data_IF_710013262140
#
_entry.id   IF_710013262140
#
_cell.length_a   1.000
_cell.length_b   1.000
_cell.length_c   1.000
_cell.angle_alpha   90.00
_cell.angle_beta   90.00
_cell.angle_gamma   90.00
#
_symmetry.space_group_name_H-M   'P 1'
#
loop_
_entity.id
_entity.type
_entity.pdbx_description
1 polymer ?
#
# COMPACT_ATOMS: atom_id res chain seq x y z
N UNK A 1 7.86 -12.38 0.09
CA UNK A 1 6.28 -11.15 0.39
C UNK A 1 7.13 -9.67 1.08
N UNK A 2 6.47 -9.11 0.96
CA UNK A 2 6.68 -7.60 0.85
C UNK A 2 7.67 -7.07 2.45
N UNK A 3 8.91 -6.68 2.67
CA UNK A 3 9.64 -6.62 3.20
C UNK A 3 8.37 -5.76 4.01
N UNK A 4 8.01 -5.45 5.89
CA UNK A 4 7.87 -4.25 6.38
C UNK A 4 8.16 -2.53 6.18
N UNK A 5 9.37 -2.58 6.25
CA UNK A 5 10.14 -1.56 6.15
C UNK A 5 9.73 -0.79 4.43
N UNK A 6 9.17 -1.95 3.92
CA UNK A 6 8.97 -1.54 2.15
C UNK A 6 7.76 -0.95 2.07
N UNK A 7 6.82 -1.38 2.66
CA UNK A 7 5.71 -1.11 3.44
C UNK A 7 5.29 0.14 3.59
N UNK A 8 5.82 0.37 4.81
CA UNK A 8 6.28 2.05 5.58
C UNK A 8 6.67 2.90 4.27
N UNK A 9 7.92 2.71 4.02
CA UNK A 9 8.42 3.53 2.85
C UNK A 9 7.10 3.95 1.84
N UNK A 10 6.00 3.03 1.01
CA UNK A 10 4.67 3.37 0.48
C UNK A 10 4.13 4.32 1.35
N UNK A 11 3.94 3.81 2.48
CA UNK A 11 2.61 4.38 3.56
C UNK A 11 3.38 6.40 3.93
N UNK A 12 4.81 6.02 3.95
CA UNK A 12 5.33 7.17 4.61
C UNK A 12 5.60 8.21 3.52
N UNK A 13 6.12 7.93 2.34
CA UNK A 13 6.78 8.22 1.19
C UNK A 13 6.22 8.19 -0.41
N UNK A 14 5.41 7.63 -0.31
CA UNK A 14 4.80 7.05 -2.17
C UNK A 14 5.65 6.09 -2.61
N UNK A 15 6.96 5.49 -1.84
CA UNK A 15 8.01 5.07 -2.59
C UNK A 15 7.74 3.10 -2.62
N UNK A 16 7.86 3.43 -3.89
CA UNK A 16 7.84 1.83 -4.48
C UNK A 16 9.04 1.14 -4.97
N UNK A 17 9.67 2.24 -4.96
CA UNK A 17 11.45 1.46 -5.47
C UNK A 17 11.80 0.30 -5.35
N UNK A 18 11.69 -0.27 -3.78
CA UNK A 18 12.53 -1.46 -3.85
C UNK A 18 11.59 -2.74 -3.69
N UNK A 19 9.88 -1.94 -3.92
CA UNK A 19 8.87 -3.20 -4.53
C UNK A 19 8.95 -3.84 -5.67
N UNK A 20 10.21 -4.92 -5.82
CA UNK A 20 9.69 -6.04 -7.23
C UNK A 20 9.23 -6.91 -7.46
N UNK A 21 8.84 -7.72 -8.36
CA UNK A 21 8.03 -9.11 -8.13
C UNK A 21 9.08 -9.60 -8.38
N UNK A 22 9.53 -10.65 -7.40
CA UNK A 22 11.00 -11.73 -7.31
C UNK A 22 9.84 -12.72 -7.72
N UNK A 23 10.19 -13.38 -9.12
CA UNK A 23 9.44 -14.67 -10.11
C UNK A 23 9.79 -15.90 -9.07
N UNK A 24 10.59 -15.83 -8.06
CA UNK A 24 10.48 -17.22 -7.21
C UNK A 24 8.96 -17.05 -6.46
N UNK A 25 8.40 -15.72 -6.26
CA UNK A 25 6.93 -15.25 -5.81
C UNK A 25 5.99 -15.78 -6.28
N UNK A 26 6.20 -16.03 -7.73
CA UNK A 26 4.82 -16.06 -8.95
C UNK A 26 4.02 -16.64 -8.67
N UNK A 27 4.26 -18.30 -8.30
CA UNK A 27 3.58 -19.06 -8.26
C UNK A 27 2.38 -19.50 -6.66
N UNK A 28 3.18 -18.00 -5.43
CA UNK A 28 2.52 -17.46 -4.56
C UNK A 28 1.00 -16.74 -4.84
N UNK A 29 0.82 -15.79 -5.90
CA UNK A 29 0.00 -15.49 -6.35
C UNK A 29 -1.36 -16.09 -6.70
N UNK A 30 -2.36 -14.93 -7.02
CA UNK A 30 -3.47 -15.38 -7.45
C UNK A 30 -3.69 -14.64 -8.45
N UNK A 31 -4.09 -15.69 -9.82
CA UNK A 31 -4.31 -14.52 -10.95
C UNK A 31 -5.60 -14.52 -11.32
N UNK A 32 -6.21 -12.93 -11.55
CA UNK A 32 -7.48 -13.23 -11.99
C UNK A 32 -7.62 -12.43 -13.35
N UNK A 33 -8.36 -13.41 -14.21
CA UNK A 33 -8.79 -12.27 -15.63
C UNK A 33 -10.05 -11.38 -15.22
N UNK A 34 -9.64 -10.25 -15.91
CA UNK A 34 -10.34 -9.18 -15.99
C UNK A 34 -10.69 -8.59 -17.11
N UNK A 35 -11.94 -8.83 -17.29
CA UNK A 35 -12.53 -8.36 -18.96
C UNK A 35 -12.67 -7.16 -18.78
N UNK A 36 -13.33 -6.71 -20.45
CA UNK A 36 -13.89 -4.92 -20.14
C UNK A 36 -15.45 -4.75 -19.12
N UNK A 37 -15.19 -3.72 -18.28
CA UNK A 37 -16.95 -3.81 -17.55
C UNK A 37 -16.05 -4.29 -15.92
N UNK A 38 -15.32 -5.15 -16.08
CA UNK A 38 -15.18 -5.62 -14.53
C UNK A 38 -14.39 -4.60 -13.42
N UNK A 39 -13.88 -4.43 -12.38
CA UNK A 39 -13.48 -4.02 -11.40
C UNK A 39 -12.92 -4.95 -9.98
N UNK A 40 -11.57 -4.62 -10.02
CA UNK A 40 -11.08 -5.63 -8.50
C UNK A 40 -10.63 -4.27 -7.80
N UNK A 41 -11.06 -4.92 -6.11
CA UNK A 41 -10.54 -3.99 -5.31
C UNK A 41 -9.60 -5.17 -4.16
N UNK A 42 -8.80 -4.36 -3.92
CA UNK A 42 -7.61 -4.87 -2.81
C UNK A 42 -7.37 -3.69 -2.19
N UNK A 43 -6.94 -3.79 -1.02
CA UNK A 43 -5.97 -3.06 0.41
C UNK A 43 -5.13 -2.70 -0.13
N UNK A 44 -4.36 -1.11 -0.42
CA UNK A 44 -3.48 -0.57 -0.77
C UNK A 44 -1.73 -1.39 -0.93
N UNK A 45 -1.79 -1.86 0.60
CA UNK A 45 -0.36 -2.70 0.91
C UNK A 45 -0.37 -4.19 0.44
N UNK A 46 -1.96 -4.47 -0.08
CA UNK A 46 -1.67 -5.99 -0.64
C UNK A 46 -0.38 -5.81 -2.15
N UNK A 47 0.51 -6.38 -2.06
CA UNK A 47 1.59 -6.66 -3.47
C UNK A 47 0.22 -6.75 -4.39
N UNK A 48 0.36 -6.48 -5.73
CA UNK A 48 -0.28 -6.56 -6.84
C UNK A 48 0.49 -5.55 -8.02
N UNK A 49 0.17 -6.41 -9.45
CA UNK A 49 0.54 -5.96 -10.73
C UNK A 49 -0.52 -6.17 -11.27
N UNK A 50 -0.57 -5.54 -12.70
CA UNK A 50 -1.37 -5.70 -13.96
C UNK A 50 -0.47 -6.15 -14.85
N UNK A 51 -0.97 -7.37 -15.76
CA UNK A 51 -0.20 -8.17 -16.95
C UNK A 51 -1.06 -7.67 -18.14
N UNK A 52 -0.99 -7.00 -19.43
CA UNK A 52 -2.11 -7.29 -20.41
C UNK A 52 -1.07 -7.92 -21.62
N UNK A 53 -1.54 -8.73 -21.72
CA UNK A 53 -1.04 -9.36 -23.42
C UNK A 53 -1.39 -9.22 -24.27
N UNK A 54 -0.72 -9.26 -25.49
CA UNK A 54 -1.19 -9.17 -26.89
C UNK A 54 -1.85 -10.11 -27.71
N UNK A 55 -1.84 -11.39 -27.18
CA UNK A 55 -2.18 -12.72 -28.07
C UNK A 55 -3.92 -12.52 -28.16
N UNK A 56 -4.43 -11.68 -27.50
CA UNK A 56 -6.05 -11.91 -28.10
C UNK A 56 -6.13 -11.04 -29.05
N UNK A 57 -5.15 -9.90 -29.54
CA UNK A 57 -5.51 -8.77 -30.54
C UNK A 57 -5.61 -8.67 -31.87
N UNK A 58 -6.45 -8.75 -32.78
CA UNK A 58 -6.55 -8.65 -34.22
C UNK A 58 -6.39 -7.57 -34.76
N UNK A 59 -6.34 -7.07 -35.73
CA UNK A 59 -6.24 -6.45 -37.21
C UNK A 59 -7.72 -5.59 -36.68
N UNK A 60 -7.98 -4.44 -36.46
CA UNK A 60 -8.97 -3.26 -36.66
C UNK A 60 -9.00 -3.65 -34.93
N UNK A 61 -8.77 -4.25 -33.91
CA UNK A 61 -10.02 -4.23 -32.72
C UNK A 61 -8.66 -2.60 -31.59
N UNK A 62 -9.56 -2.54 -30.49
CA UNK A 62 -9.29 -1.33 -30.01
C UNK A 62 -8.27 -1.68 -28.81
N UNK A 63 -8.26 -0.55 -28.30
CA UNK A 63 -7.33 -0.80 -27.01
C UNK A 63 -7.75 -1.05 -25.91
N UNK A 64 -6.51 -1.43 -24.92
CA UNK A 64 -7.13 -1.68 -23.70
C UNK A 64 -7.15 -0.58 -22.69
N UNK A 65 -7.85 -0.17 -21.84
CA UNK A 65 -7.99 0.98 -21.13
C UNK A 65 -7.93 0.58 -19.74
N UNK A 66 -7.03 0.81 -18.54
CA UNK A 66 -7.80 0.26 -17.07
C UNK A 66 -7.69 1.82 -16.42
N UNK A 67 -8.39 2.09 -15.51
CA UNK A 67 -8.69 2.79 -14.67
C UNK A 67 -8.25 2.60 -13.06
N UNK A 68 -6.91 3.10 -12.46
CA UNK A 68 -7.16 3.17 -11.19
C UNK A 68 -7.68 3.93 -10.01
N UNK A 69 -8.50 4.10 -9.33
CA UNK A 69 -8.77 5.11 -8.23
C UNK A 69 -8.32 4.48 -7.09
N UNK A 70 -7.97 5.49 -6.04
CA UNK A 70 -6.97 4.89 -4.68
C UNK A 70 -7.62 6.09 -3.92
N UNK A 71 -8.04 5.62 -3.05
CA UNK A 71 -8.89 6.00 -1.87
C UNK A 71 -8.37 5.40 -0.18
N UNK A 72 -8.88 5.98 0.66
CA UNK A 72 -8.57 5.61 1.86
C UNK A 72 -10.02 5.54 2.70
N UNK A 73 -9.99 4.03 3.15
CA UNK A 73 -10.94 3.74 4.42
C UNK A 73 -10.87 4.33 5.65
N UNK A 74 -11.86 4.26 6.61
CA UNK A 74 -11.22 4.58 8.26
C UNK A 74 -10.18 3.52 8.22
N UNK A 75 -10.42 2.38 8.13
CA UNK A 75 -9.73 0.74 8.48
C UNK A 75 -8.11 1.17 7.56
N UNK A 76 -8.20 1.65 6.44
CA UNK A 76 -6.68 1.70 5.78
C UNK A 76 -5.79 3.05 6.31
N UNK A 77 -7.00 3.64 6.89
CA UNK A 77 -6.31 5.60 7.48
C UNK A 77 -5.61 4.72 8.93
N UNK A 78 -6.29 4.00 9.78
CA UNK A 78 -6.18 3.77 10.69
C UNK A 78 -4.82 2.52 10.73
N UNK A 79 -4.83 1.51 9.79
CA UNK A 79 -3.20 0.64 9.75
C UNK A 79 -2.35 1.81 8.99
N UNK A 80 -2.55 2.53 8.35
CA UNK A 80 -0.95 4.08 8.09
C UNK A 80 -0.64 4.62 8.89
N UNK A 81 -1.46 4.96 10.22
CA UNK A 81 -1.26 5.45 11.33
C UNK A 81 -0.12 4.70 12.20
N UNK A 82 -0.57 3.19 12.14
CA UNK A 82 0.03 1.65 12.92
C UNK A 82 1.31 1.62 12.43
N UNK A 83 1.58 1.65 11.05
CA UNK A 83 3.08 1.74 10.50
C UNK A 83 3.61 2.73 10.29
N UNK A 84 3.13 4.48 10.16
CA UNK A 84 3.95 5.04 10.96
C UNK A 84 4.79 5.21 12.14
N UNK A 85 3.86 4.43 13.28
CA UNK A 85 4.71 4.51 14.23
C UNK A 85 5.81 3.17 14.48
N UNK A 86 5.11 2.34 14.08
CA UNK A 86 5.94 1.06 14.18
C UNK A 86 7.32 1.41 13.06
N UNK A 87 7.38 2.29 11.99
CA UNK A 87 8.73 2.69 11.37
C UNK A 87 9.21 3.70 12.64
N UNK A 88 9.31 4.40 13.01
CA UNK A 88 9.66 4.80 14.05
C UNK A 88 10.41 4.36 14.80
N UNK A 89 9.64 3.06 15.77
CA UNK A 89 9.98 2.25 16.59
C UNK A 89 10.88 1.18 15.77
N UNK A 90 10.81 0.81 14.50
CA UNK A 90 11.99 0.25 14.29
C UNK A 90 13.31 0.62 13.57
N UNK A 91 12.87 2.30 13.15
CA UNK A 91 14.23 2.97 13.40
C UNK A 91 15.24 3.27 14.88
N UNK A 92 14.35 2.79 15.93
CA UNK A 92 15.28 2.66 17.31
C UNK A 92 15.47 1.40 17.65
N UNK A 93 15.41 0.27 16.57
CA UNK A 93 16.19 -0.88 16.54
C UNK A 93 15.07 -2.11 17.39
N UNK A 94 13.42 -1.77 17.28
CA UNK A 94 12.56 -2.50 17.61
C UNK A 94 12.31 -3.13 17.09
N UNK A 95 11.38 -4.37 16.91
CA UNK A 95 10.11 -5.21 16.29
C UNK A 95 8.82 -5.07 16.17
N UNK A 96 8.22 -4.11 16.07
CA UNK A 96 7.07 -3.94 16.18
C UNK A 96 6.24 -5.37 15.69
N UNK A 97 4.98 -5.38 16.39
CA UNK A 97 3.81 -5.91 15.12
C UNK A 97 2.81 -5.17 14.19
N UNK A 98 2.85 -6.19 12.91
CA UNK A 98 1.96 -5.24 12.13
C UNK A 98 0.52 -4.53 12.49
N UNK A 99 -0.32 -3.85 11.48
CA UNK A 99 -1.80 -3.41 12.20
C UNK A 99 -2.40 -4.76 11.82
N UNK A 100 -3.35 -4.87 12.26
CA UNK A 100 -4.49 -5.80 12.28
C UNK A 100 -4.39 -7.19 12.98
N UNK A 101 -2.70 -7.35 13.29
CA UNK A 101 -2.46 -8.43 14.29
C UNK A 101 -3.12 -8.36 16.33
N UNK A 102 -3.12 -7.30 16.25
CA UNK A 102 -3.18 -7.08 17.91
C UNK A 102 -4.11 -5.79 17.99
N UNK A 103 -5.27 -5.98 18.08
CA UNK A 103 -6.29 -4.52 18.46
C UNK A 103 -5.68 -3.74 19.50
N UNK A 104 -5.48 -4.12 20.68
CA UNK A 104 -4.81 -3.00 21.54
C UNK A 104 -3.54 -2.73 21.14
N UNK A 105 -2.80 -2.98 21.02
CA UNK A 105 -1.45 -2.42 20.48
C UNK A 105 -1.88 -1.23 18.89
N UNK A 106 -2.52 -1.96 18.48
CA UNK A 106 -3.05 -0.80 17.38
C UNK A 106 -3.91 0.36 18.01
N UNK A 107 -4.44 -0.05 18.69
CA UNK A 107 -5.26 1.50 19.52
C UNK A 107 -4.12 2.31 20.13
N UNK A 108 -3.02 2.09 20.51
CA UNK A 108 -1.98 2.69 21.78
C UNK A 108 -1.13 3.07 20.22
N UNK A 109 -1.05 2.48 19.17
CA UNK A 109 0.05 2.93 18.55
C UNK A 109 -0.39 4.16 17.07
N UNK A 110 -1.73 3.46 16.71
CA UNK A 110 -2.46 4.90 16.13
C UNK A 110 -2.43 6.37 15.78
N UNK A 111 -2.82 6.64 17.46
CA UNK A 111 -2.62 7.93 17.87
C UNK A 111 -1.06 8.70 17.97
N UNK A 112 0.04 7.38 18.33
CA UNK A 112 1.18 8.17 18.24
C UNK A 112 1.60 8.34 16.57
N UNK A 113 1.17 7.66 15.95
CA UNK A 113 1.14 7.43 13.98
C UNK A 113 0.72 9.04 13.85
N UNK A 114 -0.71 9.11 14.14
CA UNK A 114 -1.18 10.07 13.75
C UNK A 114 -0.65 11.25 13.94
N UNK A 115 0.46 11.50 15.18
CA UNK A 115 1.28 13.21 16.01
C UNK A 115 2.26 13.00 15.17
N UNK A 116 3.01 11.67 14.80
CA UNK A 116 4.39 11.81 13.68
C UNK A 116 4.12 12.50 12.46
N UNK A 117 2.28 12.16 11.49
CA UNK A 117 2.36 12.33 10.83
C UNK A 117 2.21 13.69 10.40
N UNK A 118 1.65 14.41 11.00
CA UNK A 118 1.02 15.92 11.36
C UNK A 118 2.60 16.19 11.81
N UNK A 119 3.33 16.11 12.43
CA UNK A 119 4.68 16.97 12.70
C UNK A 119 5.75 16.90 11.32
N UNK A 120 5.45 15.57 10.40
CA UNK A 120 6.05 15.31 9.40
C UNK A 120 5.49 16.39 8.15
N UNK A 121 4.51 16.48 7.95
CA UNK A 121 3.72 17.45 7.37
C UNK A 121 3.84 19.50 7.40
N UNK A 122 4.00 19.37 8.41
CA UNK A 122 4.54 20.63 9.46
C UNK A 122 5.80 20.87 9.27
N UNK A 123 7.20 20.19 9.19
CA UNK A 123 7.99 20.18 9.54
C UNK A 123 9.12 19.91 7.52
N UNK A 124 8.38 19.63 7.06
CA UNK A 124 9.10 19.13 5.59
C UNK A 124 8.33 19.88 4.57
N UNK A 125 7.48 20.44 4.75
CA UNK A 125 6.41 20.87 3.42
C UNK A 125 5.85 19.73 3.02
N UNK A 126 5.58 18.66 3.43
CA UNK A 126 4.89 17.37 3.33
C UNK A 126 2.98 17.32 3.06
N UNK A 127 2.67 17.67 2.03
CA UNK A 127 1.28 17.34 1.64
C UNK A 127 1.05 16.01 1.56
N UNK A 128 0.15 15.85 2.92
CA UNK A 128 -0.55 14.46 3.14
C UNK A 128 -1.65 14.40 2.23
N UNK A 129 -1.50 13.03 1.15
CA UNK A 129 -2.63 12.70 0.00
C UNK A 129 -4.15 12.98 0.85
N UNK A 130 -5.25 13.84 -0.09
CA UNK A 130 -6.05 14.05 0.74
C UNK A 130 -7.00 12.67 1.40
N UNK A 131 -7.23 12.83 2.82
CA UNK A 131 -7.77 11.69 3.63
C UNK A 131 -6.99 10.95 3.76
N UNK A 132 -5.67 11.08 4.11
CA UNK A 132 -4.88 10.21 4.32
C UNK A 132 -4.64 10.12 6.45
N UNK A 133 -4.77 11.60 6.65
CA UNK A 133 -4.48 11.44 8.33
C UNK A 133 -5.75 11.30 9.11
#
# INVERSE_FOLDING_TARGET
MVAAREVENFIVHGSLEKVRLDERLRDRGTDFEVAAGDGVYFPATSPHMTRTTTDWVRPGDGVSISIGVVFYTALTRHHARVHQCNRVLRQLGLSPVGPGLSPWRDAFKAPVGRAIAAARARWRGYEAPPGSY
#
